data_IF_447183880838
#
_entry.id   IF_447183880838
#
_cell.length_a   1.000
_cell.length_b   1.000
_cell.length_c   1.000
_cell.angle_alpha   90.00
_cell.angle_beta   90.00
_cell.angle_gamma   90.00
#
_symmetry.space_group_name_H-M   'P 1'
#
loop_
_entity.id
_entity.type
_entity.pdbx_description
1 polymer ?
#
# COMPACT_ATOMS: atom_id res chain seq x y z
N UNK A 1 9.89 -34.66 6.68
CA UNK A 1 9.13 -33.74 6.22
C UNK A 1 7.71 -33.22 6.50
N UNK A 2 7.54 -32.55 6.84
CA UNK A 2 6.08 -32.10 7.73
C UNK A 2 5.44 -30.85 6.88
N UNK A 3 4.78 -31.61 5.64
CA UNK A 3 3.86 -30.26 5.01
C UNK A 3 2.84 -30.32 5.70
N UNK A 4 3.40 -28.49 6.61
CA UNK A 4 1.83 -27.68 6.95
C UNK A 4 1.19 -27.70 6.05
N UNK A 5 -0.33 -27.78 5.79
CA UNK A 5 -1.35 -27.24 4.90
C UNK A 5 -1.29 -25.51 5.14
N UNK A 6 -1.91 -25.09 3.97
CA UNK A 6 -1.88 -23.80 4.16
C UNK A 6 -3.43 -23.40 5.05
N UNK A 7 -2.97 -22.48 5.50
CA UNK A 7 -4.17 -21.89 7.37
C UNK A 7 -4.85 -21.24 6.58
N UNK A 8 -5.40 -20.87 5.38
CA UNK A 8 -6.57 -20.81 4.76
C UNK A 8 -6.99 -21.14 3.92
N UNK A 9 -8.71 -21.77 3.71
CA UNK A 9 -8.86 -22.01 2.64
C UNK A 9 -9.43 -21.31 1.40
N UNK A 10 -8.73 -21.86 0.33
CA UNK A 10 -8.90 -20.58 -1.30
C UNK A 10 -10.26 -19.93 -0.99
N UNK A 11 -10.55 -18.67 -1.39
CA UNK A 11 -11.72 -17.90 -1.41
C UNK A 11 -12.35 -18.33 -2.41
N UNK A 12 -13.93 -18.72 -2.43
CA UNK A 12 -15.05 -18.81 -3.50
C UNK A 12 -14.55 -17.52 -4.62
N UNK A 13 -14.44 -18.21 -5.73
CA UNK A 13 -14.31 -17.49 -6.72
C UNK A 13 -14.83 -15.88 -7.33
N UNK A 14 -13.82 -14.74 -7.12
CA UNK A 14 -13.96 -13.72 -7.73
C UNK A 14 -15.30 -13.92 -9.03
N UNK A 15 -15.72 -12.85 -9.29
CA UNK A 15 -16.52 -12.57 -10.92
C UNK A 15 -16.06 -12.62 -11.62
N UNK A 16 -16.06 -13.19 -13.43
CA UNK A 16 -15.02 -12.94 -14.27
C UNK A 16 -15.08 -11.59 -15.11
N UNK A 17 -14.08 -11.21 -14.46
CA UNK A 17 -13.61 -9.61 -15.12
C UNK A 17 -12.52 -9.18 -14.68
N UNK A 18 -11.81 -9.00 -15.27
CA UNK A 18 -10.20 -8.47 -15.00
C UNK A 18 -9.14 -9.47 -14.13
N UNK A 19 -8.17 -10.12 -14.90
CA UNK A 19 -6.98 -10.62 -13.94
C UNK A 19 -6.49 -9.73 -13.55
N UNK A 20 -5.99 -9.38 -12.02
CA UNK A 20 -5.62 -8.76 -11.76
C UNK A 20 -3.87 -9.04 -11.32
N UNK A 21 -3.82 -10.03 -12.70
CA UNK A 21 -2.17 -10.58 -13.15
C UNK A 21 -1.30 -9.32 -14.28
N UNK A 22 -0.27 -8.82 -13.80
CA UNK A 22 1.16 -8.17 -14.32
C UNK A 22 0.93 -9.32 -15.75
N UNK A 23 0.51 -8.19 -16.84
CA UNK A 23 0.09 -9.06 -18.36
C UNK A 23 1.84 -8.59 -19.47
N UNK A 24 2.09 -7.38 -19.01
CA UNK A 24 3.19 -6.49 -19.72
C UNK A 24 4.16 -6.81 -18.37
N UNK A 25 5.16 -6.21 -19.61
CA UNK A 25 6.25 -6.32 -18.92
C UNK A 25 7.25 -4.95 -17.90
N UNK A 26 7.33 -5.95 -17.12
CA UNK A 26 7.35 -4.76 -15.67
C UNK A 26 8.45 -3.42 -15.72
N UNK A 27 9.28 -3.35 -17.14
CA UNK A 27 9.98 -1.88 -17.81
C UNK A 27 8.88 -1.14 -18.29
N UNK A 28 7.88 -1.84 -19.03
CA UNK A 28 7.06 -0.35 -19.59
C UNK A 28 5.93 -0.15 -18.20
N UNK A 29 5.69 -1.17 -17.33
CA UNK A 29 4.76 -0.54 -16.30
C UNK A 29 5.67 0.69 -15.48
N UNK A 30 6.63 0.47 -15.29
CA UNK A 30 7.85 1.36 -14.59
C UNK A 30 8.17 3.05 -15.55
N UNK A 31 8.14 2.95 -17.00
CA UNK A 31 8.34 3.72 -17.74
C UNK A 31 7.35 4.51 -17.85
N UNK A 32 5.96 3.77 -16.86
CA UNK A 32 5.10 4.90 -17.09
C UNK A 32 4.75 5.91 -15.63
N UNK A 33 5.45 5.77 -14.65
CA UNK A 33 5.35 5.77 -13.83
C UNK A 33 5.02 7.63 -13.38
N UNK A 34 4.05 7.91 -12.51
CA UNK A 34 3.60 9.47 -12.40
C UNK A 34 4.86 10.73 -12.26
N UNK A 35 4.53 11.86 -12.85
CA UNK A 35 5.47 12.79 -13.44
C UNK A 35 6.12 13.11 -11.98
N UNK A 36 5.65 13.19 -11.01
CA UNK A 36 6.03 13.44 -9.37
C UNK A 36 6.84 12.40 -9.02
N UNK A 37 6.61 11.35 -8.96
CA UNK A 37 7.39 10.16 -8.66
C UNK A 37 8.38 9.31 -9.95
N UNK A 38 7.98 10.33 -10.98
CA UNK A 38 9.44 8.99 -12.68
C UNK A 38 10.66 9.48 -11.86
N UNK A 39 11.40 10.44 -11.54
CA UNK A 39 12.70 10.66 -11.10
C UNK A 39 13.24 9.86 -10.29
N UNK A 40 12.58 9.50 -9.30
CA UNK A 40 13.13 8.41 -8.58
C UNK A 40 12.61 6.92 -8.80
N UNK A 41 11.59 6.78 -9.94
CA UNK A 41 11.20 5.33 -10.13
C UNK A 41 12.23 4.93 -11.19
N UNK A 42 12.61 5.98 -12.62
CA UNK A 42 13.54 6.10 -13.51
C UNK A 42 14.83 5.45 -13.07
N UNK A 43 15.38 6.73 -12.23
CA UNK A 43 16.60 6.89 -11.61
C UNK A 43 17.08 4.93 -11.37
N UNK A 44 15.94 5.07 -10.08
CA UNK A 44 16.14 3.35 -9.69
C UNK A 44 16.45 2.14 -10.83
N UNK A 45 15.11 2.01 -11.41
CA UNK A 45 15.29 1.45 -12.85
C UNK A 45 16.25 1.24 -13.81
N UNK A 46 17.35 2.27 -13.81
CA UNK A 46 18.65 2.02 -14.44
C UNK A 46 19.64 1.43 -13.24
N UNK A 47 19.36 1.62 -11.92
CA UNK A 47 20.48 1.22 -11.27
C UNK A 47 20.51 -0.14 -11.77
N UNK A 48 21.60 -1.20 -10.70
CA UNK A 48 22.23 -2.43 -10.45
C UNK A 48 21.08 -2.65 -9.96
N UNK A 49 20.09 -2.85 -9.01
CA UNK A 49 19.22 -3.36 -8.37
C UNK A 49 17.70 -3.70 -9.22
N UNK A 50 17.09 -2.20 -9.92
CA UNK A 50 16.13 -2.55 -10.95
C UNK A 50 16.59 -3.02 -11.89
N UNK A 51 17.67 -3.04 -12.58
CA UNK A 51 17.52 -4.11 -13.36
C UNK A 51 18.18 -5.52 -13.20
N UNK A 52 18.55 -5.63 -12.15
CA UNK A 52 18.32 -7.20 -11.25
C UNK A 52 16.96 -7.78 -11.19
N UNK A 53 16.22 -6.78 -10.63
CA UNK A 53 14.79 -6.98 -10.47
C UNK A 53 13.69 -7.02 -11.60
N UNK A 54 14.17 -6.06 -12.85
CA UNK A 54 13.38 -6.21 -14.15
C UNK A 54 13.84 -7.47 -15.30
N UNK A 55 14.78 -8.06 -14.54
CA UNK A 55 15.31 -9.56 -15.39
C UNK A 55 14.85 -10.66 -14.21
N UNK A 56 14.77 -10.44 -13.56
CA UNK A 56 14.14 -11.42 -12.21
C UNK A 56 12.86 -12.23 -12.95
N UNK A 57 11.70 -10.78 -12.85
CA UNK A 57 10.38 -10.35 -13.14
C UNK A 57 10.28 -11.27 -14.36
N UNK A 58 11.10 -10.67 -15.45
CA UNK A 58 10.92 -11.02 -16.79
C UNK A 58 11.37 -12.62 -16.46
N UNK A 59 11.91 -12.89 -16.32
CA UNK A 59 12.30 -14.64 -15.80
C UNK A 59 11.15 -15.53 -15.99
N UNK A 60 10.54 -15.00 -14.32
CA UNK A 60 9.55 -15.80 -13.96
C UNK A 60 8.27 -16.30 -14.68
N UNK A 61 8.03 -14.48 -15.65
CA UNK A 61 6.77 -14.21 -16.59
C UNK A 61 6.92 -15.15 -17.86
N UNK A 62 8.35 -15.76 -18.09
CA UNK A 62 8.74 -16.19 -18.98
C UNK A 62 8.03 -17.60 -18.90
N UNK A 63 9.06 -17.87 -17.41
CA UNK A 63 8.29 -19.29 -17.26
C UNK A 63 6.87 -19.91 -17.01
N UNK A 64 6.21 -18.63 -17.03
CA UNK A 64 4.67 -18.61 -17.06
C UNK A 64 3.85 -18.75 -15.28
N UNK A 65 4.84 -18.05 -14.61
CA UNK A 65 4.40 -17.55 -13.30
C UNK A 65 3.33 -16.81 -12.97
N UNK A 66 2.38 -16.60 -12.49
CA UNK A 66 1.49 -15.47 -12.17
C UNK A 66 2.37 -14.56 -11.14
N UNK A 67 1.86 -13.25 -11.62
CA UNK A 67 2.65 -12.25 -10.85
C UNK A 67 1.11 -11.34 -10.43
N UNK A 68 1.17 -10.74 -9.15
CA UNK A 68 0.60 -9.79 -9.10
C UNK A 68 0.92 -7.96 -8.12
N UNK A 69 0.18 -7.33 -8.21
CA UNK A 69 -0.53 -7.09 -9.15
C UNK A 69 -0.54 -6.15 -10.34
N UNK A 70 -1.86 -6.50 -11.37
CA UNK A 70 -1.66 -5.51 -12.59
C UNK A 70 -1.26 -4.04 -12.40
N UNK A 71 -1.86 -3.84 -11.78
CA UNK A 71 -1.61 -2.16 -11.25
C UNK A 71 -0.54 -1.79 -10.24
N UNK A 72 0.52 -2.11 -10.52
CA UNK A 72 2.19 -2.49 -9.78
C UNK A 72 2.17 -0.81 -9.06
N UNK A 73 2.31 0.38 -9.63
CA UNK A 73 2.71 1.76 -9.43
C UNK A 73 1.26 2.25 -8.56
N UNK A 74 -0.26 1.79 -8.53
CA UNK A 74 -1.29 2.50 -8.36
C UNK A 74 -1.08 3.28 -7.15
N UNK A 75 -0.17 2.60 -6.42
CA UNK A 75 -0.02 3.74 -4.60
C UNK A 75 0.36 5.03 -5.14
N UNK A 76 1.27 5.38 -6.42
CA UNK A 76 2.16 6.56 -6.48
C UNK A 76 0.93 7.26 -7.33
N UNK A 77 0.00 6.52 -8.82
CA UNK A 77 -1.33 7.09 -9.29
C UNK A 77 -1.83 7.70 -8.68
N UNK A 78 -2.55 7.28 -7.47
CA UNK A 78 -3.70 7.95 -6.16
C UNK A 78 -3.41 8.61 -5.11
N UNK A 79 -1.51 8.77 -5.03
CA UNK A 79 -0.88 9.53 -3.76
C UNK A 79 -0.03 10.44 -4.88
N UNK A 80 -0.11 11.44 -5.51
CA UNK A 80 0.46 12.51 -6.06
C UNK A 80 1.64 12.84 -4.80
N UNK A 81 2.75 12.66 -5.01
CA UNK A 81 4.10 13.16 -3.77
C UNK A 81 3.85 14.02 -3.12
N UNK A 82 3.51 15.58 -4.01
CA UNK A 82 2.98 16.26 -2.97
C UNK A 82 1.99 16.67 -2.08
N UNK A 83 0.89 15.64 -2.12
CA UNK A 83 -0.23 15.26 -1.56
C UNK A 83 0.23 14.36 -0.71
N UNK A 84 1.04 13.81 -0.10
CA UNK A 84 1.50 12.52 0.54
C UNK A 84 1.33 13.55 1.98
N UNK A 85 0.51 13.11 3.04
CA UNK A 85 0.50 13.15 4.24
C UNK A 85 0.25 12.61 5.36
N UNK A 86 0.06 11.03 4.69
CA UNK A 86 0.07 9.56 5.83
C UNK A 86 0.61 8.77 4.85
N UNK A 87 1.82 8.41 5.60
CA UNK A 87 2.26 6.54 4.54
C UNK A 87 1.96 5.52 5.85
N UNK A 88 1.31 4.52 4.99
CA UNK A 88 1.04 3.63 5.72
C UNK A 88 1.93 2.04 4.87
N UNK A 89 2.43 1.68 5.55
CA UNK A 89 3.94 0.53 5.01
C UNK A 89 3.03 -0.93 5.55
N UNK A 90 3.07 -1.71 4.15
CA UNK A 90 2.31 -2.94 4.20
C UNK A 90 3.64 -3.71 3.45
N UNK A 91 4.24 -5.12 3.63
CA UNK A 91 5.52 -5.70 3.37
C UNK A 91 5.15 -6.40 1.76
N UNK A 92 4.20 -6.99 1.46
CA UNK A 92 3.97 -7.53 0.10
C UNK A 92 2.50 -7.37 -0.54
N UNK A 93 2.45 -7.37 -1.91
CA UNK A 93 1.04 -7.34 -2.01
C UNK A 93 0.49 -9.05 -1.89
N UNK A 94 -1.20 -9.13 -1.22
CA UNK A 94 -1.62 -10.58 -1.37
C UNK A 94 -1.72 -11.29 -2.59
N UNK A 95 -1.09 -12.30 -2.00
CA UNK A 95 -0.60 -13.06 -3.15
C UNK A 95 -2.44 -14.70 -3.77
N UNK A 96 -3.20 -14.19 -3.22
CA UNK A 96 -4.12 -14.77 -3.72
C UNK A 96 -5.05 -13.94 -4.91
N UNK A 97 -5.15 -15.07 -5.69
CA UNK A 97 -6.17 -14.35 -7.29
C UNK A 97 -7.27 -13.29 -6.59
N UNK A 98 -7.06 -11.88 -7.69
CA UNK A 98 -8.45 -10.90 -7.18
C UNK A 98 -8.21 -10.36 -6.41
N UNK A 99 -7.20 -10.23 -5.76
CA UNK A 99 -6.67 -9.81 -4.24
C UNK A 99 -5.86 -8.19 -4.46
N UNK A 100 -4.75 -8.16 -4.96
CA UNK A 100 -4.00 -7.53 -4.88
C UNK A 100 -4.63 -6.50 -5.67
N UNK A 101 -4.33 -4.98 -5.52
CA UNK A 101 -4.75 -4.25 -6.47
C UNK A 101 -3.98 -2.76 -6.56
N UNK A 102 -2.35 -3.10 -6.30
CA UNK A 102 -1.40 -1.95 -6.16
C UNK A 102 -1.39 -1.06 -5.27
N UNK A 103 -2.24 -1.09 -3.76
CA UNK A 103 -2.85 -0.37 -2.77
C UNK A 103 -2.31 -1.65 -1.77
N UNK A 104 -1.20 -0.62 -0.76
CA UNK A 104 -0.95 -1.79 0.70
C UNK A 104 -2.68 -2.05 1.28
N UNK A 105 -2.75 -3.17 1.82
CA UNK A 105 -3.97 -3.64 2.65
C UNK A 105 -4.92 -3.63 1.66
N UNK A 106 -4.98 -3.05 0.33
CA UNK A 106 -6.25 -2.98 -0.27
C UNK A 106 -6.70 -4.10 -0.97
N UNK A 107 -8.36 -4.42 -1.23
CA UNK A 107 -8.52 -5.49 -1.76
C UNK A 107 -9.85 -4.80 -2.89
N UNK A 108 -9.94 -4.91 -4.40
CA UNK A 108 -11.02 -5.19 -4.78
C UNK A 108 -12.65 -4.78 -4.64
N UNK A 109 -13.42 -3.79 -5.33
CA UNK A 109 -14.60 -3.95 -4.54
C UNK A 109 -15.17 -5.69 -4.97
N UNK A 110 -16.11 -5.88 -4.20
CA UNK A 110 -16.52 -7.41 -4.69
C UNK A 110 -15.50 -8.40 -3.51
N UNK A 111 -14.52 -8.20 -3.01
CA UNK A 111 -14.19 -9.07 -2.77
C UNK A 111 -13.58 -8.98 -1.08
N UNK A 112 -14.08 -9.89 -0.51
CA UNK A 112 -14.33 -9.82 1.08
C UNK A 112 -13.11 -9.23 2.00
N UNK A 113 -12.96 -7.93 2.68
CA UNK A 113 -11.66 -7.83 3.71
C UNK A 113 -11.07 -8.51 3.90
N UNK A 114 -9.43 -9.20 3.29
CA UNK A 114 -9.09 -9.75 4.76
C UNK A 114 -8.64 -9.53 6.04
N UNK A 115 -8.29 -10.56 6.58
CA UNK A 115 -8.20 -10.24 8.53
C UNK A 115 -7.19 -9.43 8.87
N UNK A 116 -6.43 -8.81 8.27
CA UNK A 116 -5.34 -7.59 8.55
C UNK A 116 -6.02 -6.33 8.30
N UNK A 117 -6.78 -6.21 7.48
CA UNK A 117 -8.16 -5.06 6.98
C UNK A 117 -9.03 -4.87 7.87
N UNK A 118 -9.48 -5.71 7.93
CA UNK A 118 -10.69 -6.02 8.80
C UNK A 118 -10.56 -5.66 10.15
N UNK A 119 -9.36 -5.43 11.20
CA UNK A 119 -8.37 -5.63 12.01
C UNK A 119 -8.58 -3.98 12.32
N UNK A 120 -7.83 -3.21 10.76
CA UNK A 120 -7.60 -1.96 10.50
C UNK A 120 -8.72 -1.72 11.14
N UNK A 121 -10.11 -1.92 10.13
CA UNK A 121 -11.00 -0.99 10.12
C UNK A 121 -11.95 -0.95 11.20
N UNK A 122 -11.27 -1.98 12.40
CA UNK A 122 -12.36 -2.17 13.52
C UNK A 122 -11.90 -0.91 14.18
N UNK A 123 -10.45 -0.94 14.08
CA UNK A 123 -9.33 -0.04 14.88
C UNK A 123 -10.15 1.52 14.58
N UNK A 124 -10.62 1.94 13.08
CA UNK A 124 -10.45 2.89 12.82
C UNK A 124 -12.22 3.39 13.47
N UNK A 125 -13.54 2.47 13.36
CA UNK A 125 -14.29 2.20 13.93
C UNK A 125 -14.30 2.86 15.75
N UNK A 126 -13.54 1.81 16.43
CA UNK A 126 -13.22 1.81 17.47
C UNK A 126 -12.34 3.40 18.23
N UNK A 127 -11.55 3.77 17.37
CA UNK A 127 -10.46 5.12 17.89
C UNK A 127 -11.20 6.02 17.48
N UNK A 128 -12.05 6.32 16.44
CA UNK A 128 -12.89 7.81 15.67
C UNK A 128 -14.14 7.62 15.77
N UNK A 129 -15.01 6.22 16.22
CA UNK A 129 -16.35 6.55 16.26
C UNK A 129 -17.12 6.82 14.67
N UNK A 130 -16.33 6.57 13.62
CA UNK A 130 -16.53 6.09 12.03
C UNK A 130 -16.90 4.80 11.66
N UNK A 131 -18.07 4.51 10.94
CA UNK A 131 -18.46 3.32 10.30
C UNK A 131 -17.50 3.12 9.41
N UNK A 132 -17.62 2.24 9.42
CA UNK A 132 -16.66 1.19 8.40
C UNK A 132 -17.05 1.55 6.95
N UNK A 133 -15.97 1.29 5.61
CA UNK A 133 -16.22 1.58 4.65
C UNK A 133 -17.02 0.73 3.96
N UNK A 134 -17.52 0.58 2.83
CA UNK A 134 -18.67 -0.51 2.43
C UNK A 134 -17.90 -1.34 1.54
N UNK A 135 -16.55 -1.24 1.63
CA UNK A 135 -15.73 -2.32 0.85
C UNK A 135 -14.69 -2.18 0.98
N UNK A 136 -14.16 -3.41 0.88
CA UNK A 136 -12.08 -3.13 1.11
C UNK A 136 -10.90 -2.63 0.41
N UNK A 137 -11.95 -1.41 -0.69
CA UNK A 137 -11.41 -1.00 -1.52
C UNK A 137 -10.63 0.82 -0.57
N UNK A 138 -9.43 0.66 -0.76
CA UNK A 138 -8.87 1.51 -0.17
C UNK A 138 -8.57 3.31 -0.65
N UNK A 139 -8.91 3.26 -2.53
CA UNK A 139 -8.98 4.33 -2.97
C UNK A 139 -9.06 5.61 -2.75
N UNK A 140 -10.40 5.52 -2.25
CA UNK A 140 -10.69 6.75 -1.29
C UNK A 140 -9.95 7.17 -0.33
N UNK A 141 -8.71 6.33 0.29
CA UNK A 141 -7.93 6.84 1.53
C UNK A 141 -6.66 7.55 0.67
N UNK A 142 -6.41 6.99 -0.14
CA UNK A 142 -5.19 7.45 -1.25
C UNK A 142 -5.50 8.69 -2.31
N UNK A 143 -6.29 8.68 -2.28
CA UNK A 143 -6.67 10.17 -3.13
C UNK A 143 -6.94 11.29 -1.93
N UNK A 144 -6.78 11.06 -0.95
CA UNK A 144 -6.59 12.21 0.54
C UNK A 144 -5.22 12.34 0.79
N UNK A 145 -4.11 11.33 0.07
CA UNK A 145 -3.24 11.54 0.64
C UNK A 145 -2.75 10.46 1.47
N UNK A 146 -3.29 9.50 1.73
CA UNK A 146 -2.73 8.35 2.09
C UNK A 146 -1.56 7.24 1.52
N UNK A 147 -0.69 7.54 1.25
CA UNK A 147 -0.01 6.57 0.33
C UNK A 147 0.16 4.87 1.19
N UNK A 148 -0.27 4.40 0.49
CA UNK A 148 -0.61 3.27 0.72
C UNK A 148 0.44 1.64 0.52
N UNK A 149 1.14 2.02 0.75
CA UNK A 149 2.81 1.50 0.05
C UNK A 149 2.88 0.38 0.39
N UNK A 150 3.36 -0.70 -0.30
CA UNK A 150 3.99 -1.79 0.24
C UNK A 150 5.73 -1.74 -0.36
N UNK A 151 6.50 -2.74 0.65
CA UNK A 151 7.34 -2.23 0.49
C UNK A 151 8.37 -3.48 -0.68
N UNK A 152 7.66 -4.64 -1.01
CA UNK A 152 7.59 -5.02 -2.10
C UNK A 152 6.72 -5.19 -3.30
N UNK A 153 6.69 -4.96 -4.40
CA UNK A 153 5.81 -4.20 -4.95
C UNK A 153 4.65 -5.27 -6.45
N UNK A 154 5.81 -6.11 -5.87
CA UNK A 154 4.90 -7.56 -7.05
C UNK A 154 5.35 -8.70 -6.35
N UNK A 155 4.27 -9.61 -6.42
CA UNK A 155 4.36 -11.34 -5.82
C UNK A 155 3.50 -12.50 -6.66
N UNK A 156 4.35 -13.87 -6.35
CA UNK A 156 3.71 -14.53 -7.25
C UNK A 156 2.12 -15.36 -6.81
N UNK A 157 1.60 -15.92 -7.68
CA UNK A 157 0.73 -16.58 -6.98
C UNK A 157 1.07 -17.56 -5.99
N UNK A 158 0.20 -17.34 -4.72
CA UNK A 158 0.01 -18.18 -3.75
C UNK A 158 1.68 -18.37 -3.01
N UNK A 159 2.70 -17.58 -3.20
CA UNK A 159 4.07 -17.35 -2.88
C UNK A 159 4.08 -15.98 -2.55
N UNK A 160 3.51 -16.38 -0.94
CA UNK A 160 4.14 -14.86 0.11
C UNK A 160 5.47 -14.76 -0.12
N UNK A 161 5.70 -13.32 -0.41
CA UNK A 161 7.25 -12.69 -0.27
C UNK A 161 8.47 -13.49 -0.87
N UNK A 162 7.88 -13.99 -2.55
CA UNK A 162 8.77 -14.50 -3.40
C UNK A 162 9.39 -13.41 -4.10
N UNK A 163 8.78 -12.26 -4.08
CA UNK A 163 9.85 -11.14 -4.85
C UNK A 163 10.70 -10.20 -3.70
N UNK A 164 10.53 -10.39 -2.62
CA UNK A 164 11.25 -9.93 -1.41
C UNK A 164 12.87 -10.01 -1.43
N UNK A 165 13.41 -9.33 -1.37
CA UNK A 165 14.75 -9.30 -1.39
C UNK A 165 15.91 -9.00 -3.16
N UNK A 166 14.90 -9.17 -3.99
CA UNK A 166 14.97 -9.03 -5.25
C UNK A 166 15.32 -7.35 -6.01
N UNK A 167 14.81 -6.69 -4.99
CA UNK A 167 15.63 -5.24 -5.61
C UNK A 167 14.37 -4.21 -4.93
N UNK A 168 13.24 -4.58 -4.85
CA UNK A 168 11.85 -3.58 -4.50
C UNK A 168 12.40 -2.69 -3.50
N UNK A 169 13.00 -3.37 -2.62
CA UNK A 169 12.91 -2.60 -1.40
C UNK A 169 13.99 -1.16 -1.09
N UNK A 170 14.96 -1.57 -2.60
CA UNK A 170 15.81 0.08 -2.18
C UNK A 170 14.94 1.25 -3.38
N UNK A 171 13.99 0.59 -3.84
CA UNK A 171 13.05 1.80 -4.48
C UNK A 171 12.57 2.16 -3.32
N UNK A 172 11.57 1.82 -2.86
CA UNK A 172 10.49 2.04 -2.03
C UNK A 172 11.23 2.74 -0.58
N UNK A 173 12.44 2.25 -0.29
CA UNK A 173 13.39 2.86 0.40
C UNK A 173 13.55 4.81 0.20
N UNK A 174 13.94 4.51 -1.25
CA UNK A 174 13.87 5.73 -1.46
C UNK A 174 12.89 6.95 -1.98
N UNK A 175 11.91 6.21 -1.78
CA UNK A 175 10.32 7.16 -2.00
C UNK A 175 9.91 7.30 -0.40
N UNK A 176 10.15 6.42 0.11
CA UNK A 176 10.04 6.60 2.09
C UNK A 176 10.90 7.95 2.27
N UNK A 177 12.14 7.85 1.91
CA UNK A 177 13.16 9.43 1.93
C UNK A 177 12.82 10.22 1.34
N UNK A 178 12.23 10.32 0.27
CA UNK A 178 11.96 11.35 -0.01
C UNK A 178 10.46 11.85 0.20
N UNK A 179 9.51 11.35 0.58
CA UNK A 179 8.30 11.96 1.09
C UNK A 179 8.98 12.41 2.83
N UNK A 180 9.76 11.36 3.57
CA UNK A 180 10.22 12.70 4.26
C UNK A 180 11.20 13.32 4.18
N UNK A 181 12.04 13.59 3.54
CA UNK A 181 12.37 15.19 3.31
C UNK A 181 11.80 15.67 2.68
N UNK A 182 10.71 15.93 1.98
CA UNK A 182 9.52 16.48 1.40
C UNK A 182 9.11 17.91 2.53
N UNK A 183 9.08 18.37 2.70
CA UNK A 183 8.16 20.14 3.29
C UNK A 183 6.78 19.60 3.94
N UNK A 184 6.37 19.96 4.74
CA UNK A 184 5.13 19.58 5.44
C UNK A 184 5.32 18.04 6.53
N UNK A 185 4.76 18.41 7.78
CA UNK A 185 4.56 17.35 8.38
C UNK A 185 3.67 16.01 8.46
N UNK A 186 4.41 15.00 8.13
CA UNK A 186 3.43 13.92 7.76
C UNK A 186 3.13 12.61 9.03
N UNK A 187 2.29 11.77 9.09
CA UNK A 187 2.73 10.97 10.14
C UNK A 187 2.76 9.70 9.13
N UNK A 188 3.82 8.66 9.49
CA UNK A 188 4.01 7.41 9.39
C UNK A 188 3.22 6.33 10.34
N UNK A 189 2.62 5.40 9.75
CA UNK A 189 1.76 4.41 10.37
C UNK A 189 2.84 3.04 9.85
N UNK A 190 3.91 2.45 11.21
CA UNK A 190 4.94 1.60 10.77
C UNK A 190 4.42 0.35 11.78
N UNK A 191 3.48 -0.76 10.91
CA UNK A 191 2.83 -1.31 11.57
C UNK A 191 3.61 -3.24 10.89
N UNK A 192 3.84 -4.05 12.54
CA UNK A 192 5.17 -4.74 12.41
C UNK A 192 6.31 -4.87 12.27
N UNK A 193 7.49 -5.34 12.79
CA UNK A 193 8.81 -5.56 12.71
C UNK A 193 9.48 -5.38 11.17
N UNK A 194 8.60 -5.75 10.08
CA UNK A 194 9.24 -5.06 8.89
C UNK A 194 8.97 -3.67 8.41
N UNK A 195 7.96 -3.07 8.81
CA UNK A 195 7.29 -1.65 8.44
C UNK A 195 8.31 -0.61 9.47
N UNK A 196 8.78 -1.14 10.59
CA UNK A 196 9.43 -0.79 11.53
C UNK A 196 10.34 -0.42 11.17
N UNK A 197 11.25 -0.85 10.91
CA UNK A 197 12.88 -0.88 10.20
C UNK A 197 12.73 0.17 9.29
N UNK A 198 11.90 0.79 8.71
CA UNK A 198 12.31 1.99 7.76
C UNK A 198 11.94 3.05 8.79
N UNK A 199 11.96 2.83 9.95
CA UNK A 199 11.80 4.33 10.68
C UNK A 199 12.87 5.23 11.19
N UNK A 200 14.20 4.65 10.96
CA UNK A 200 15.09 5.73 10.25
C UNK A 200 15.54 6.39 9.46
N UNK A 201 15.24 5.74 8.61
CA UNK A 201 15.17 6.40 6.95
C UNK A 201 14.45 7.47 6.90
N UNK A 202 12.86 7.59 7.81
CA UNK A 202 12.10 8.72 8.25
C UNK A 202 12.77 9.72 9.33
N UNK A 203 13.45 9.02 10.32
CA UNK A 203 14.05 10.08 11.39
C UNK A 203 15.24 10.96 10.00
N UNK A 204 16.05 10.06 10.10
CA UNK A 204 16.91 10.63 9.20
C UNK A 204 16.86 11.45 8.29
N UNK A 205 15.72 11.60 7.25
CA UNK A 205 15.10 12.45 6.26
C UNK A 205 14.40 13.49 6.58
N UNK A 206 13.65 13.09 7.55
CA UNK A 206 12.35 14.18 8.20
C UNK A 206 12.83 14.96 9.52
N UNK A 207 13.82 15.23 9.87
CA UNK A 207 14.96 15.55 10.83
C UNK A 207 14.05 16.23 12.07
N UNK A 208 12.69 14.83 12.54
CA UNK A 208 12.01 15.55 13.32
C UNK A 208 10.62 16.18 13.41
N UNK A 209 10.43 16.33 11.77
CA UNK A 209 9.14 16.75 11.47
C UNK A 209 7.88 15.92 11.62
N UNK A 210 8.11 14.42 11.05
CA UNK A 210 7.56 13.61 11.24
C UNK A 210 6.94 13.02 12.56
N UNK A 211 5.44 12.34 12.81
CA UNK A 211 4.84 11.73 13.69
C UNK A 211 4.94 10.23 12.70
N UNK A 212 5.74 9.35 13.87
CA UNK A 212 5.93 8.03 13.91
C UNK A 212 5.34 7.27 14.73
N UNK A 213 4.21 6.15 14.11
CA UNK A 213 3.07 5.83 15.10
C UNK A 213 3.86 3.93 14.90
N UNK A 214 4.55 3.31 15.62
CA UNK A 214 4.78 1.92 15.61
C UNK A 214 3.57 1.01 16.78
N UNK A 215 2.91 -0.21 15.95
CA UNK A 215 2.31 -1.03 17.23
C UNK A 215 2.56 -2.58 15.86
N UNK A 216 2.15 -3.34 16.72
CA UNK A 216 1.97 -4.79 15.84
C UNK A 216 1.39 -4.99 14.36
N UNK A 217 1.90 -5.69 13.97
CA UNK A 217 0.97 -5.90 12.38
C UNK A 217 -0.73 -6.20 13.00
N UNK A 218 -1.31 -6.01 11.84
CA UNK A 218 -2.64 -6.33 12.29
C UNK A 218 -3.44 -7.38 11.97
N UNK A 219 -2.01 -8.12 11.38
CA UNK A 219 -2.62 -9.92 11.37
C UNK A 219 -3.18 -9.96 12.39
N UNK A 220 -4.29 -11.31 12.40
CA UNK A 220 -4.75 -12.06 13.85
C UNK A 220 -3.83 -12.33 14.61
N UNK A 221 -2.67 -13.03 14.35
CA UNK A 221 -1.38 -13.36 14.71
C UNK A 221 -0.52 -13.00 15.72
N UNK A 222 -0.51 -11.37 15.73
CA UNK A 222 -0.03 -10.39 16.45
C UNK A 222 -0.55 -9.29 17.10
N UNK A 223 -1.66 -8.79 16.31
CA UNK A 223 -2.42 -7.70 16.76
C UNK A 223 -3.31 -7.34 18.19
N UNK A 224 -3.10 -8.25 18.71
CA UNK A 224 -3.30 -8.41 20.51
C UNK A 224 -2.03 -8.94 21.07
N UNK A 225 -0.73 -8.84 20.67
CA UNK A 225 0.18 -9.48 21.36
C UNK A 225 1.05 -7.86 21.85
N UNK A 226 1.40 -8.07 23.28
CA UNK A 226 2.17 -7.09 23.67
C UNK A 226 3.24 -7.32 23.36
N UNK A 227 4.14 -6.41 23.38
CA UNK A 227 3.91 -5.24 24.32
C UNK A 227 3.18 -4.18 23.57
N UNK A 228 3.44 -4.33 22.29
CA UNK A 228 2.52 -3.04 21.48
C UNK A 228 1.32 -3.83 20.25
N UNK A 229 0.33 -3.92 21.40
CA UNK A 229 -0.98 -4.29 20.33
C UNK A 229 -1.10 -3.78 19.50
N UNK A 230 -1.50 -3.83 18.14
CA UNK A 230 -2.41 -2.94 16.87
C UNK A 230 -3.89 -2.74 17.74
N UNK A 231 -4.50 -3.91 18.34
CA UNK A 231 -5.92 -3.45 18.67
C UNK A 231 -6.12 -2.52 19.81
N UNK A 232 -6.25 -1.41 19.68
CA UNK A 232 -6.21 -0.29 20.90
C UNK A 232 -4.87 0.62 20.93
N UNK A 233 -4.28 0.39 19.93
CA UNK A 233 -2.93 1.19 19.60
C UNK A 233 -3.80 2.83 19.56
N UNK A 234 -4.41 3.01 19.18
CA UNK A 234 -5.21 4.43 19.14
C UNK A 234 -4.29 5.44 18.11
N UNK A 235 -4.15 4.80 17.14
CA UNK A 235 -2.89 5.54 16.13
C UNK A 235 -3.83 6.30 15.27
N UNK A 236 -4.91 5.48 15.33
CA UNK A 236 -6.07 6.86 13.81
C UNK A 236 -6.40 7.93 14.72
N UNK A 237 -6.62 8.07 15.70
CA UNK A 237 -6.93 9.30 16.67
C UNK A 237 -5.57 10.45 16.94
N UNK A 238 -4.52 9.48 17.11
CA UNK A 238 -3.77 10.56 17.21
C UNK A 238 -2.96 10.99 15.89
N UNK A 239 -3.10 9.96 15.00
CA UNK A 239 -2.83 10.91 13.24
C UNK A 239 -3.70 12.03 12.97
N UNK A 240 -4.84 12.19 13.29
CA UNK A 240 -6.24 12.93 13.15
C UNK A 240 -5.71 14.04 14.09
N UNK A 241 -5.30 14.02 15.39
CA UNK A 241 -4.92 15.40 16.15
C UNK A 241 -3.65 16.19 15.79
N UNK A 242 -2.60 15.12 15.24
CA UNK A 242 -1.36 15.77 14.76
C UNK A 242 -1.67 16.41 13.42
N UNK A 243 -2.43 15.68 12.39
CA UNK A 243 -2.93 16.91 11.35
C UNK A 243 -3.44 17.72 11.21
N UNK A 244 -4.55 17.80 12.36
CA UNK A 244 -5.31 18.66 13.10
C UNK A 244 -4.36 19.99 13.60
N UNK A 245 -3.32 19.49 14.39
CA UNK A 245 -2.57 20.44 14.44
C UNK A 245 -1.53 21.25 13.87
N UNK A 246 -1.32 20.60 12.67
CA UNK A 246 -0.70 21.03 11.60
C UNK A 246 -1.67 21.93 10.60
N UNK A 247 -2.75 22.00 10.58
CA UNK A 247 -4.05 22.73 9.81
C UNK A 247 -4.42 22.22 8.50
N UNK A 248 -3.80 20.44 8.72
CA UNK A 248 -4.27 19.89 7.41
C UNK A 248 -5.76 19.12 7.37
N UNK A 249 -6.45 19.32 6.70
CA UNK A 249 -7.60 18.79 6.45
C UNK A 249 -7.94 17.55 7.00
N UNK A 250 -8.57 17.22 7.81
CA UNK A 250 -9.23 15.29 8.36
C UNK A 250 -9.10 14.88 7.31
N UNK A 251 -8.92 13.31 7.37
CA UNK A 251 -9.29 11.78 6.45
C UNK A 251 -10.20 11.46 6.90
N UNK A 252 -11.20 11.28 5.42
CA UNK A 252 -12.03 10.45 6.14
C UNK A 252 -12.34 8.82 5.40
N UNK A 253 -11.94 8.30 6.88
CA UNK A 253 -11.77 6.86 6.80
C UNK A 253 -12.91 6.19 6.21
N UNK A 254 -13.95 6.66 6.49
CA UNK A 254 -15.66 5.86 5.78
C UNK A 254 -15.24 5.88 4.10
N UNK A 255 -14.44 6.96 3.50
CA UNK A 255 -14.29 6.92 2.14
C UNK A 255 -14.01 5.58 1.00
N UNK A 256 -14.37 4.73 1.36
CA UNK A 256 -14.30 3.55 0.10
C UNK A 256 -14.33 3.87 -1.13
N UNK A 257 -13.48 3.69 -2.38
CA UNK A 257 -13.32 3.86 -3.46
C UNK A 257 -14.96 3.46 -4.01
N UNK A 258 -15.41 4.40 -4.66
CA UNK A 258 -16.78 3.89 -5.75
C UNK A 258 -15.71 3.16 -7.14
N UNK A 259 -16.84 2.28 -7.02
CA UNK A 259 -16.19 1.37 -8.10
C UNK A 259 -16.01 2.52 -9.71
N UNK A 260 -14.80 2.62 -10.27
CA UNK A 260 -14.34 3.67 -11.36
C UNK A 260 -15.79 3.81 -12.16
N UNK A 261 -16.15 4.58 -11.72
CA UNK A 261 -16.90 6.33 -12.72
C UNK A 261 -15.97 6.46 -13.55
N UNK A 262 -16.07 6.34 -14.82
CA UNK A 262 -15.79 7.22 -15.57
C UNK A 262 -15.87 8.53 -15.43
N UNK A 263 -14.47 9.77 -15.53
CA UNK A 263 -14.64 11.10 -15.75
C UNK A 263 -15.78 11.36 -16.79
N UNK A 264 -17.14 11.98 -16.27
CA UNK A 264 -17.91 12.64 -17.02
C UNK A 264 -17.25 13.94 -17.50
N UNK A 265 -17.14 14.40 -18.38
CA UNK A 265 -16.95 15.73 -18.96
C UNK A 265 -18.42 16.25 -18.75
N UNK A 266 -17.92 17.31 -17.67
CA UNK A 266 -18.70 18.59 -17.52
C UNK A 266 -18.59 19.66 -18.70
N UNK A 267 -19.31 19.68 -19.66
CA UNK A 267 -19.75 20.48 -20.25
C UNK A 267 -20.08 21.92 -20.22
N UNK A 268 -19.05 23.15 -19.65
CA UNK A 268 -20.15 24.11 -19.50
C UNK A 268 -20.31 24.57 -20.95
N UNK A 269 -21.47 24.73 -20.71
CA UNK A 269 -22.11 25.03 -22.17
C UNK A 269 -22.03 26.95 -21.21
N UNK A 270 -21.72 27.86 -21.77
CA UNK A 270 -21.64 29.07 -21.89
C UNK A 270 -23.03 29.55 -23.15
N UNK A 271 -24.23 30.22 -22.67
CA UNK A 271 -24.74 30.70 -23.22
C UNK A 271 -24.94 32.21 -22.84
#
# INVERSE_FOLDING_TARGET
>A
MSTQAPLFPPAPGGAPGTTNRLTEPLADVLARAPADWAPLVHTWAASADGQALLQFVAQQQAVGAVIYPAQVLRALQLTPRAAVRVVILGQDPYHGAGQAEGLAFSVPVGTRPPPSLRNMLDEISRSLGVPHPPNGHLGGWARQGVLLLNTVLTVEDGQPAAHAGHGWESLTDALITATAADAGAKVYLLWGAHAQTKAPLVAAAGRGRHRVLMANHPSPLSARRPPLPFVGCGHFAELRDFLAAQGSPAIDWSAGGAAGGSAGEANAGFT
#
